data_IF_401082793703
#
_entry.id   IF_401082793703
#
_cell.length_a   1.000
_cell.length_b   1.000
_cell.length_c   1.000
_cell.angle_alpha   90.00
_cell.angle_beta   90.00
_cell.angle_gamma   90.00
#
_symmetry.space_group_name_H-M   'P 1'
#
loop_
_entity.id
_entity.type
_entity.pdbx_description
1 polymer ?
#
# COMPACT_ATOMS: atom_id res chain seq x y z
N UNK A 1 -10.11 8.69 10.93
CA UNK A 1 -10.17 7.73 11.62
C UNK A 1 -11.19 7.10 12.81
N UNK A 2 -12.05 6.51 12.56
CA UNK A 2 -12.42 5.72 13.81
C UNK A 2 -11.66 5.40 15.27
N UNK A 3 -12.11 5.26 16.24
CA UNK A 3 -11.06 4.54 17.13
C UNK A 3 -11.54 2.86 16.93
N UNK A 4 -10.31 2.03 16.56
CA UNK A 4 -10.15 1.08 16.03
C UNK A 4 -10.02 0.20 17.88
N UNK A 5 -10.86 -0.72 18.07
CA UNK A 5 -11.10 -1.02 19.26
C UNK A 5 -10.27 -2.28 19.35
N UNK A 6 -8.90 -1.71 19.11
CA UNK A 6 -7.82 -2.75 18.98
C UNK A 6 -7.83 -3.65 19.68
N UNK A 7 -8.41 -4.05 20.44
CA UNK A 7 -8.62 -4.75 22.09
C UNK A 7 -9.69 -5.98 21.36
N UNK A 8 -10.75 -5.74 20.85
CA UNK A 8 -11.56 -6.39 19.92
C UNK A 8 -10.67 -7.38 18.84
N UNK A 9 -10.27 -6.55 18.19
CA UNK A 9 -9.34 -6.96 16.84
C UNK A 9 -8.62 -8.29 17.21
N UNK A 10 -7.48 -8.15 18.09
CA UNK A 10 -6.48 -8.67 18.57
C UNK A 10 -6.88 -9.88 19.80
N UNK A 11 -8.23 -10.22 20.34
CA UNK A 11 -9.02 -11.18 20.38
C UNK A 11 -9.34 -11.65 19.57
N UNK A 12 -9.49 -11.75 17.84
CA UNK A 12 -10.27 -12.12 17.14
C UNK A 12 -8.83 -12.59 16.34
N UNK A 13 -7.62 -12.22 16.30
CA UNK A 13 -7.08 -12.62 14.99
C UNK A 13 -6.01 -14.19 15.66
N UNK A 14 -5.83 -14.37 15.05
CA UNK A 14 -4.55 -15.80 15.08
C UNK A 14 -3.67 -15.74 16.31
N UNK A 15 -3.43 -16.50 17.32
CA UNK A 15 -2.51 -16.16 18.46
C UNK A 15 -1.15 -16.46 17.65
N UNK A 16 -1.01 -17.01 16.73
CA UNK A 16 0.13 -17.29 16.10
C UNK A 16 0.16 -17.04 14.56
N UNK A 17 1.04 -15.46 14.47
CA UNK A 17 1.02 -15.33 13.41
C UNK A 17 1.36 -13.49 13.14
N UNK A 18 2.14 -13.31 11.96
CA UNK A 18 2.53 -12.12 11.33
C UNK A 18 0.89 -11.01 11.08
N UNK A 19 0.86 -9.97 11.74
CA UNK A 19 -0.35 -8.74 11.33
C UNK A 19 0.02 -8.50 10.42
N UNK A 20 -1.14 -8.30 9.36
CA UNK A 20 -1.03 -6.94 8.26
C UNK A 20 -2.11 -6.16 8.78
N UNK A 21 -1.85 -4.71 9.34
CA UNK A 21 -2.24 -3.68 9.30
C UNK A 21 -2.60 -2.61 8.71
N UNK A 22 -3.72 -1.83 7.49
CA UNK A 22 -3.83 -1.18 6.86
C UNK A 22 -4.52 0.05 8.16
N UNK A 23 -3.93 1.68 7.28
CA UNK A 23 -3.92 2.31 7.84
C UNK A 23 -4.29 3.42 7.42
N UNK A 24 -5.68 3.71 6.96
CA UNK A 24 -6.40 4.70 6.05
C UNK A 24 -6.89 6.12 6.41
N UNK A 25 -6.16 6.90 5.61
CA UNK A 25 -6.54 8.72 6.53
C UNK A 25 -7.66 8.69 5.75
N UNK A 26 -8.87 8.96 6.06
CA UNK A 26 -9.84 8.98 5.37
C UNK A 26 -10.54 9.85 5.79
N UNK A 27 -10.07 11.33 5.75
CA UNK A 27 -10.32 12.56 6.59
C UNK A 27 -10.84 13.18 4.88
N UNK A 28 -11.81 13.99 4.74
CA UNK A 28 -12.72 15.00 3.77
C UNK A 28 -11.43 14.61 2.49
N UNK A 29 -9.81 15.48 3.21
CA UNK A 29 -9.53 16.09 2.31
C UNK A 29 -8.04 15.13 2.63
N UNK A 30 -7.58 14.57 3.54
CA UNK A 30 -6.30 14.02 3.76
C UNK A 30 -5.23 14.20 3.70
N UNK A 31 -4.74 15.73 3.52
CA UNK A 31 -3.84 16.41 3.02
C UNK A 31 -2.71 16.55 3.17
N UNK A 32 -1.18 15.65 2.51
CA UNK A 32 -0.53 15.27 3.35
C UNK A 32 0.22 16.30 3.85
N UNK A 33 0.38 17.55 3.90
CA UNK A 33 0.86 18.32 4.24
C UNK A 33 0.36 18.36 6.19
N UNK A 34 -0.94 17.76 6.18
CA UNK A 34 -2.10 18.12 7.61
C UNK A 34 -1.14 16.78 8.22
N UNK A 35 -0.62 15.64 7.86
CA UNK A 35 -0.17 14.18 8.17
C UNK A 35 1.04 14.68 8.30
N UNK A 36 1.90 15.28 7.73
CA UNK A 36 3.31 15.85 7.76
C UNK A 36 3.37 17.18 9.16
N UNK A 37 2.27 17.75 9.53
CA UNK A 37 2.12 18.44 9.95
C UNK A 37 1.83 17.72 11.87
N UNK A 38 1.49 16.79 11.91
CA UNK A 38 1.04 16.05 13.13
C UNK A 38 -0.28 16.01 13.15
N UNK A 39 -1.06 16.56 12.49
CA UNK A 39 -2.54 16.09 12.53
C UNK A 39 -3.30 15.08 12.91
N UNK A 40 -2.05 13.53 12.78
CA UNK A 40 -3.07 12.34 13.27
C UNK A 40 -2.26 11.69 14.01
N UNK A 41 -0.92 12.72 14.42
CA UNK A 41 -0.06 12.06 15.80
C UNK A 41 -0.75 11.69 17.25
N UNK A 42 -2.08 12.42 17.77
CA UNK A 42 -2.48 11.48 18.70
C UNK A 42 -2.67 10.12 18.02
N UNK A 43 -3.28 10.00 17.42
CA UNK A 43 -4.59 8.55 16.13
C UNK A 43 -2.74 7.56 16.54
N UNK A 44 -1.87 8.17 15.75
CA UNK A 44 -0.91 7.24 15.19
C UNK A 44 -0.10 6.96 15.98
N UNK A 45 0.34 7.49 17.56
CA UNK A 45 0.33 7.03 18.99
C UNK A 45 -0.52 6.30 19.44
N UNK A 46 -1.97 6.02 19.28
CA UNK A 46 -2.99 5.12 20.06
C UNK A 46 -2.59 3.81 19.59
N UNK A 47 -2.77 3.58 18.20
CA UNK A 47 -2.85 2.74 17.20
C UNK A 47 -1.12 2.20 17.57
N UNK A 48 -0.11 2.62 17.50
CA UNK A 48 1.30 2.53 18.28
C UNK A 48 1.66 1.86 19.32
N UNK A 49 0.54 2.47 20.53
CA UNK A 49 0.86 1.50 21.72
C UNK A 49 -0.31 0.62 21.65
N UNK A 50 -1.22 0.44 21.14
CA UNK A 50 -2.50 -1.19 20.99
C UNK A 50 -1.45 -2.06 20.14
N UNK A 51 -0.62 -1.72 19.12
CA UNK A 51 0.21 -2.33 18.63
C UNK A 51 1.39 -3.19 19.23
N UNK A 52 2.42 -2.18 19.91
CA UNK A 52 3.24 -2.26 21.61
C UNK A 52 2.59 -3.75 22.65
N UNK A 53 1.73 -3.36 22.75
CA UNK A 53 0.57 -4.53 23.99
C UNK A 53 0.51 -5.61 23.37
N UNK A 54 -0.16 -5.47 21.91
CA UNK A 54 -0.11 -6.99 20.92
C UNK A 54 0.89 -7.87 21.12
N UNK A 55 2.40 -7.14 20.77
CA UNK A 55 3.82 -8.13 20.82
C UNK A 55 4.47 -8.80 19.76
N UNK A 56 3.29 -8.85 18.61
CA UNK A 56 3.72 -9.55 17.26
C UNK A 56 4.46 -8.63 16.45
N UNK A 57 4.91 -9.41 15.22
CA UNK A 57 5.37 -8.78 14.36
C UNK A 57 4.17 -8.16 13.56
N UNK A 58 3.88 -6.71 13.48
CA UNK A 58 2.94 -6.47 12.45
C UNK A 58 3.76 -5.30 11.47
N UNK A 59 2.74 -5.94 10.20
CA UNK A 59 3.48 -4.69 9.10
C UNK A 59 2.36 -3.88 8.40
N UNK A 60 2.94 -2.62 8.53
CA UNK A 60 2.06 -1.62 8.31
C UNK A 60 2.30 -1.05 6.71
N UNK A 61 0.71 -1.19 6.44
CA UNK A 61 0.79 -0.33 5.35
C UNK A 61 -0.13 0.77 5.29
N UNK A 62 0.57 1.44 4.94
CA UNK A 62 -0.42 3.21 5.16
C UNK A 62 -0.07 4.16 3.72
N UNK A 63 -1.03 5.11 3.45
CA UNK A 63 -1.04 5.86 2.54
C UNK A 63 -0.65 4.92 0.95
N UNK A 64 -0.90 3.91 0.67
CA UNK A 64 -0.88 2.90 0.03
C UNK A 64 -1.56 3.41 -1.13
N UNK A 65 -1.16 2.86 -2.68
CA UNK A 65 -1.60 3.27 -3.86
C UNK A 65 -1.43 4.81 -4.21
N UNK A 66 -0.29 5.17 -3.79
CA UNK A 66 -0.08 6.66 -4.01
C UNK A 66 -0.19 7.58 -4.98
N UNK A 67 0.44 7.05 -6.27
CA UNK A 67 0.47 7.40 -7.67
C UNK A 67 -0.92 6.96 -8.27
N UNK A 68 -1.99 6.53 -7.48
CA UNK A 68 -3.56 6.70 -8.01
C UNK A 68 -4.23 8.00 -8.01
N UNK A 69 -5.61 7.66 -8.34
CA UNK A 69 -6.77 9.44 -8.38
C UNK A 69 -7.51 8.89 -7.71
N UNK A 70 -7.93 7.23 -6.42
CA UNK A 70 -9.19 7.50 -6.29
C UNK A 70 -9.03 7.69 -4.71
N UNK A 71 -7.67 7.69 -3.64
CA UNK A 71 -7.75 8.12 -2.56
C UNK A 71 -7.43 9.82 -2.17
N UNK A 72 -7.74 9.89 -1.05
CA UNK A 72 -7.67 11.43 -0.91
C UNK A 72 -5.92 11.85 -0.43
N UNK A 73 -5.33 10.59 0.62
CA UNK A 73 -3.57 10.96 0.04
C UNK A 73 -3.03 10.67 -1.09
N UNK A 74 -3.37 10.56 -2.05
CA UNK A 74 -2.93 10.54 -3.21
C UNK A 74 -1.79 11.67 -3.28
N UNK A 75 -0.55 11.53 -4.11
CA UNK A 75 0.19 12.42 -4.35
C UNK A 75 0.27 13.50 -5.18
N UNK A 76 -1.52 13.84 -5.77
CA UNK A 76 -1.58 14.42 -6.60
C UNK A 76 -3.34 15.04 -6.58
N UNK A 77 -3.39 14.89 -4.99
CA UNK A 77 -5.08 15.67 -4.79
C UNK A 77 -4.36 16.75 -4.22
N UNK A 78 -5.60 17.57 -5.07
CA UNK A 78 -4.99 19.26 -4.50
C UNK A 78 -3.81 19.72 -4.94
N UNK A 79 -3.09 20.25 -4.07
CA UNK A 79 -1.57 20.57 -4.38
C UNK A 79 -0.76 20.08 -3.38
N UNK A 80 -1.00 18.63 -3.51
CA UNK A 80 -0.36 17.76 -3.12
C UNK A 80 1.17 17.45 -4.10
N UNK A 81 2.35 17.00 -3.44
CA UNK A 81 3.29 17.39 -4.20
C UNK A 81 3.82 15.98 -4.22
N UNK A 82 5.14 15.04 -4.59
CA UNK A 82 5.73 13.95 -4.44
C UNK A 82 6.49 14.36 -3.03
N UNK A 83 7.13 15.29 -2.97
CA UNK A 83 7.53 15.92 -1.86
C UNK A 83 6.34 16.10 -0.44
N UNK A 84 5.53 16.05 -0.91
CA UNK A 84 4.35 16.06 0.32
C UNK A 84 4.18 14.60 0.76
N UNK A 85 3.98 14.00 0.08
CA UNK A 85 4.32 12.60 0.07
C UNK A 85 4.99 12.21 1.10
N UNK A 86 6.45 11.96 0.70
CA UNK A 86 7.71 11.80 1.23
C UNK A 86 7.56 12.14 2.54
N UNK A 87 7.30 13.27 2.58
CA UNK A 87 7.32 13.85 3.95
C UNK A 87 6.02 13.63 4.88
N UNK A 88 5.12 13.61 4.58
CA UNK A 88 3.84 12.48 5.26
C UNK A 88 4.45 11.32 5.42
N UNK A 89 4.79 10.62 4.42
CA UNK A 89 5.30 8.88 5.00
C UNK A 89 6.39 8.60 6.13
N UNK A 90 7.33 9.78 5.79
CA UNK A 90 8.71 9.66 6.79
C UNK A 90 8.04 10.11 8.40
N UNK A 91 6.99 11.16 8.28
CA UNK A 91 6.39 11.71 9.87
C UNK A 91 5.74 10.78 10.76
N UNK A 92 4.84 9.70 9.89
CA UNK A 92 3.63 8.57 9.95
C UNK A 92 4.75 7.67 10.49
N UNK A 93 5.69 6.94 10.02
CA UNK A 93 6.86 5.99 10.26
C UNK A 93 7.38 6.34 11.78
N UNK A 94 8.22 7.61 11.64
CA UNK A 94 8.32 8.11 12.95
C UNK A 94 7.69 8.14 14.24
N UNK A 95 6.44 8.12 14.13
CA UNK A 95 5.64 8.86 15.10
C UNK A 95 5.22 7.00 15.63
N UNK A 96 4.85 6.38 14.68
CA UNK A 96 4.59 5.33 14.94
C UNK A 96 5.74 3.98 15.30
N UNK A 97 6.69 4.56 15.43
CA UNK A 97 8.17 3.65 15.68
C UNK A 97 8.41 4.29 17.24
N UNK A 98 8.65 5.71 17.26
CA UNK A 98 8.34 5.97 18.69
C UNK A 98 7.21 5.51 19.64
N UNK A 99 6.34 4.33 19.30
CA UNK A 99 6.20 3.80 20.28
C UNK A 99 6.36 2.47 20.75
N UNK A 100 7.72 2.12 20.00
CA UNK A 100 8.22 0.83 20.61
C UNK A 100 7.72 -0.76 20.23
N UNK A 101 6.84 -0.88 19.43
CA UNK A 101 5.73 -1.28 18.91
C UNK A 101 6.64 -2.40 17.66
N UNK A 102 6.82 -3.50 17.93
CA UNK A 102 7.33 -4.50 16.63
C UNK A 102 6.93 -4.24 15.24
N UNK A 103 7.24 -3.14 14.43
CA UNK A 103 6.22 -2.62 12.74
C UNK A 103 7.32 -2.93 12.29
N UNK A 104 6.81 -3.55 10.96
CA UNK A 104 7.31 -3.20 9.56
C UNK A 104 6.57 -2.65 8.45
N UNK A 105 6.89 -1.62 7.89
CA UNK A 105 6.62 -0.66 6.81
C UNK A 105 6.55 -0.76 5.49
N UNK A 106 5.18 -1.14 5.09
CA UNK A 106 4.95 -1.70 3.58
C UNK A 106 5.13 -0.36 2.60
N UNK A 107 5.67 -0.12 1.80
CA UNK A 107 5.46 1.25 0.94
C UNK A 107 4.96 0.55 -0.17
N UNK A 108 3.50 0.42 -0.78
CA UNK A 108 2.70 0.25 -1.89
C UNK A 108 2.35 0.69 -2.89
N UNK A 109 2.76 0.58 -4.15
CA UNK A 109 2.53 1.24 -5.85
C UNK A 109 1.72 0.66 -6.33
N UNK A 110 0.87 1.17 -7.47
CA UNK A 110 0.07 0.27 -8.05
C UNK A 110 0.75 -0.16 -9.41
N UNK A 111 0.66 -0.71 -10.32
CA UNK A 111 1.83 -1.02 -11.10
C UNK A 111 1.36 -0.94 -12.38
N UNK A 112 0.00 -1.53 -12.36
CA UNK A 112 -0.37 -1.33 -13.67
C UNK A 112 -1.71 0.03 -13.57
N UNK A 113 -1.30 0.72 -12.90
CA UNK A 113 -2.53 2.31 -12.91
C UNK A 113 -3.29 2.88 -13.68
N UNK A 114 -3.97 2.86 -13.90
CA UNK A 114 -4.89 3.41 -15.10
C UNK A 114 -4.53 5.08 -15.10
N UNK A 115 -4.38 5.34 -14.51
CA UNK A 115 -4.58 7.14 -14.07
C UNK A 115 -3.21 7.38 -15.60
N UNK A 116 -3.83 8.76 -15.89
CA UNK A 116 -2.78 8.75 -17.26
C UNK A 116 -1.53 10.07 -16.81
N UNK A 117 -1.22 10.60 -15.52
CA UNK A 117 0.56 10.72 -15.14
C UNK A 117 0.96 9.55 -14.42
N UNK A 118 1.92 9.50 -15.39
CA UNK A 118 3.28 8.12 -14.62
C UNK A 118 4.23 8.99 -13.79
N UNK A 119 3.86 8.66 -12.40
CA UNK A 119 5.38 9.09 -11.93
C UNK A 119 6.16 7.63 -11.35
N UNK A 120 7.09 7.45 -11.99
CA UNK A 120 7.86 6.44 -11.50
C UNK A 120 7.77 5.81 -9.47
N UNK A 121 7.90 4.57 -9.38
CA UNK A 121 7.86 4.52 -8.50
C UNK A 121 9.12 5.05 -7.20
N UNK A 122 10.46 4.72 -7.96
CA UNK A 122 11.49 5.95 -7.58
C UNK A 122 11.20 6.84 -6.73
N UNK A 123 10.72 7.72 -7.75
CA UNK A 123 10.82 9.21 -7.29
C UNK A 123 9.29 9.27 -5.95
N UNK A 124 8.72 8.27 -5.62
CA UNK A 124 7.88 8.28 -4.08
C UNK A 124 8.64 7.97 -2.93
N UNK A 125 9.97 6.85 -3.67
CA UNK A 125 10.84 6.51 -3.01
C UNK A 125 11.49 7.22 -1.62
N UNK A 126 11.16 6.93 -0.46
CA UNK A 126 11.86 7.39 1.28
C UNK A 126 12.84 6.94 1.67
N UNK A 127 13.56 5.73 1.57
CA UNK A 127 14.53 5.04 1.49
C UNK A 127 14.26 4.19 2.38
N UNK A 128 15.28 3.15 2.20
CA UNK A 128 15.36 1.79 3.00
C UNK A 128 15.38 2.15 5.07
N UNK A 129 15.59 3.20 5.10
CA UNK A 129 15.19 3.46 6.34
C UNK A 129 13.84 3.72 7.17
N UNK A 130 13.02 4.04 5.90
CA UNK A 130 12.11 4.39 6.70
C UNK A 130 10.72 2.66 5.79
N UNK A 131 11.31 2.25 5.15
CA UNK A 131 10.46 0.87 4.50
C UNK A 131 11.83 -0.44 4.63
N UNK A 132 10.56 -1.27 5.51
CA UNK A 132 10.63 -2.70 4.87
C UNK A 132 11.08 -3.40 4.48
N UNK A 133 9.30 -3.30 3.47
CA UNK A 133 9.07 -3.79 2.25
C UNK A 133 8.09 -3.03 1.09
N UNK A 134 8.76 -3.45 -0.11
CA UNK A 134 8.29 -2.58 -0.89
C UNK A 134 6.86 -3.41 -1.65
N UNK A 135 5.91 -2.82 -1.91
CA UNK A 135 4.75 -3.46 -2.64
C UNK A 135 3.91 -2.81 -3.27
N UNK A 136 3.39 -4.16 -4.05
CA UNK A 136 2.43 -3.39 -5.54
C UNK A 136 0.93 -4.26 -5.38
N UNK A 137 0.12 -3.01 -5.88
CA UNK A 137 -0.59 -3.48 -6.31
C UNK A 137 -1.14 -3.59 -7.63
N UNK A 138 -2.17 -4.72 -7.81
CA UNK A 138 -2.41 -4.97 -9.33
C UNK A 138 -3.45 -5.54 -9.53
N UNK A 139 -4.10 -5.21 -10.66
CA UNK A 139 -5.63 -5.78 -10.96
C UNK A 139 -5.70 -6.15 -12.43
N UNK A 140 -5.76 -7.39 -12.64
CA UNK A 140 -6.05 -7.84 -14.07
C UNK A 140 -8.05 -7.55 -14.28
N UNK A 141 -8.05 -6.12 -14.70
CA UNK A 141 -9.48 -5.80 -15.00
C UNK A 141 -10.01 -5.07 -16.57
N UNK A 142 -10.10 -6.89 -17.07
CA UNK A 142 -10.58 -7.12 -18.20
C UNK A 142 -12.61 -6.88 -18.47
N UNK A 143 -12.66 -5.62 -19.20
CA UNK A 143 -13.57 -5.77 -19.44
C UNK A 143 -14.20 -4.62 -18.59
N UNK A 144 -13.32 -4.09 -17.46
CA UNK A 144 -13.58 -3.00 -16.89
C UNK A 144 -12.89 -1.54 -17.34
N UNK A 145 -11.22 -1.82 -17.66
CA UNK A 145 -10.36 -0.63 -17.73
C UNK A 145 -9.47 -1.58 -19.22
N UNK A 146 -9.58 -2.64 -19.16
CA UNK A 146 -8.75 -3.11 -20.43
C UNK A 146 -9.68 -4.12 -21.31
N UNK A 147 -9.25 -4.11 -22.56
CA UNK A 147 -10.70 -5.22 -23.65
C UNK A 147 -9.51 -6.57 -23.65
N UNK A 148 -8.60 -6.81 -23.43
CA UNK A 148 -8.35 -8.09 -22.90
C UNK A 148 -7.66 -8.63 -21.48
N UNK A 149 -7.54 -10.05 -21.41
CA UNK A 149 -6.66 -9.86 -20.00
C UNK A 149 -5.10 -9.80 -20.24
N UNK A 150 -4.69 -9.47 -19.07
CA UNK A 150 -2.80 -9.42 -19.34
C UNK A 150 -2.59 -10.33 -18.70
N UNK A 151 -1.22 -10.79 -18.73
CA UNK A 151 -0.14 -11.69 -18.64
C UNK A 151 0.05 -11.03 -16.85
N UNK A 152 0.48 -11.69 -15.88
CA UNK A 152 0.88 -11.63 -15.03
C UNK A 152 2.30 -10.79 -14.62
N UNK A 153 3.14 -10.87 -15.92
CA UNK A 153 4.34 -10.25 -16.51
C UNK A 153 4.20 -9.04 -17.11
N UNK A 154 2.96 -9.05 -17.86
CA UNK A 154 2.57 -7.58 -18.35
C UNK A 154 2.42 -6.42 -17.07
N UNK A 155 1.99 -7.13 -16.33
CA UNK A 155 0.86 -6.32 -14.83
C UNK A 155 2.38 -5.93 -13.72
N UNK A 156 3.05 -6.74 -13.74
CA UNK A 156 4.10 -6.30 -12.38
C UNK A 156 5.44 -6.36 -13.04
N UNK A 157 5.94 -6.84 -14.22
CA UNK A 157 7.31 -6.84 -14.50
C UNK A 157 8.36 -5.76 -14.84
N UNK A 158 7.08 -4.07 -15.15
CA UNK A 158 8.36 -2.89 -14.98
C UNK A 158 8.03 -2.97 -13.83
N UNK A 159 7.08 -3.31 -12.50
CA UNK A 159 7.37 -2.37 -11.00
C UNK A 159 8.53 -3.45 -11.09
N UNK A 160 9.14 -4.76 -11.00
CA UNK A 160 9.68 -5.72 -10.57
C UNK A 160 11.53 -4.79 -11.11
N UNK A 161 11.04 -4.86 -12.27
CA UNK A 161 12.71 -4.11 -13.32
C UNK A 161 12.62 -2.62 -12.58
N UNK A 162 11.83 -1.87 -12.07
CA UNK A 162 12.24 -0.26 -11.84
C UNK A 162 12.50 -0.80 -9.53
N UNK A 163 11.87 -1.33 -9.25
CA UNK A 163 12.02 -1.63 -7.75
C UNK A 163 13.64 -2.35 -7.81
N UNK A 164 14.18 -2.73 -8.84
CA UNK A 164 15.71 -3.67 -8.63
C UNK A 164 16.30 -2.37 -8.78
N UNK A 165 16.71 -0.98 -9.21
CA UNK A 165 17.54 0.09 -9.26
C UNK A 165 17.03 0.91 -8.09
N UNK A 166 16.80 0.89 -7.05
CA UNK A 166 16.88 1.96 -5.99
C UNK A 166 16.45 1.37 -5.25
N UNK A 167 16.05 -0.09 -4.49
CA UNK A 167 16.42 -0.96 -3.17
C UNK A 167 16.70 -2.30 -3.24
N UNK A 168 16.93 -2.57 -2.42
CA UNK A 168 17.38 -3.96 -1.85
C UNK A 168 16.33 -4.61 -1.08
N UNK A 169 15.24 -3.96 -0.79
CA UNK A 169 14.61 -4.52 0.30
C UNK A 169 13.51 -5.65 -0.52
N UNK A 170 12.69 -5.98 0.10
CA UNK A 170 12.04 -7.77 -0.05
C UNK A 170 10.58 -6.85 -1.02
N UNK A 171 10.17 -7.49 -1.80
CA UNK A 171 8.62 -7.17 -2.53
C UNK A 171 7.66 -8.14 -2.41
N UNK A 172 6.57 -7.33 -2.47
CA UNK A 172 5.64 -8.02 -1.91
C UNK A 172 4.00 -7.62 -2.93
N UNK A 173 3.27 -8.67 -3.40
CA UNK A 173 2.07 -8.82 -3.57
C UNK A 173 0.84 -8.20 -2.57
N UNK A 174 0.35 -6.89 -2.02
CA UNK A 174 -0.01 -6.06 -1.54
C UNK A 174 -1.74 -6.60 -1.88
N UNK A 175 -1.48 -6.62 -2.91
CA UNK A 175 -3.19 -6.71 -3.36
C UNK A 175 -3.19 -6.82 -5.07
N UNK A 176 -3.81 -7.91 -5.31
CA UNK A 176 -3.99 -8.42 -6.53
C UNK A 176 -5.84 -9.52 -6.96
N UNK A 177 -6.26 -9.15 -8.43
CA UNK A 177 -7.29 -10.30 -8.45
C UNK A 177 -7.14 -10.14 -9.86
N UNK A 178 -8.27 -11.17 -10.54
CA UNK A 178 -8.65 -10.97 -11.87
C UNK A 178 -10.18 -10.71 -11.78
N UNK A 179 -10.93 -9.77 -12.97
CA UNK A 179 -12.06 -10.25 -13.03
C UNK A 179 -12.91 -11.25 -13.89
N UNK A 180 -13.81 -11.78 -13.40
CA UNK A 180 -14.26 -13.11 -14.03
C UNK A 180 -14.95 -13.33 -15.06
N UNK A 181 -16.23 -12.55 -15.56
CA UNK A 181 -16.99 -12.51 -15.72
C UNK A 181 -17.16 -11.87 -17.44
N UNK A 182 -16.40 -11.33 -17.68
CA UNK A 182 -16.81 -10.33 -19.43
C UNK A 182 -15.56 -10.93 -20.28
N UNK A 183 -14.35 -11.03 -19.63
CA UNK A 183 -13.02 -11.90 -20.47
C UNK A 183 -12.81 -13.42 -20.21
N UNK A 184 -13.61 -13.84 -19.29
CA UNK A 184 -13.22 -15.24 -19.03
C UNK A 184 -12.08 -15.47 -19.07
N UNK A 185 -11.34 -16.39 -18.04
CA UNK A 185 -9.86 -16.60 -18.07
C UNK A 185 -9.98 -16.54 -16.66
N UNK A 186 -10.18 -16.21 -15.92
CA UNK A 186 -9.80 -15.92 -14.03
C UNK A 186 -9.25 -17.31 -13.87
N UNK A 187 -9.49 -18.61 -14.20
CA UNK A 187 -9.03 -19.52 -13.27
C UNK A 187 -7.53 -19.75 -13.79
N UNK A 188 -7.67 -19.45 -15.51
CA UNK A 188 -6.18 -20.04 -15.92
C UNK A 188 -4.96 -18.32 -15.45
N UNK A 189 -5.53 -17.14 -14.93
CA UNK A 189 -4.84 -16.27 -14.75
C UNK A 189 -4.20 -16.57 -12.94
N UNK A 190 -5.51 -17.32 -12.56
CA UNK A 190 -4.93 -17.59 -10.58
C UNK A 190 -3.79 -18.45 -11.39
N UNK A 191 -4.46 -20.16 -11.59
CA UNK A 191 -3.10 -20.95 -11.65
C UNK A 191 -2.07 -20.82 -12.83
N UNK A 192 -2.30 -19.97 -13.90
CA UNK A 192 -0.99 -19.70 -14.83
C UNK A 192 -0.02 -18.77 -14.82
N UNK A 193 -0.96 -17.41 -14.39
CA UNK A 193 -0.18 -16.47 -14.85
C UNK A 193 -0.74 -15.66 -15.96
N UNK A 194 -1.80 -16.32 -16.93
CA UNK A 194 -1.80 -16.50 -17.97
C UNK A 194 -3.71 -16.24 -17.92
N UNK A 195 -3.94 -15.58 -19.13
CA UNK A 195 -5.50 -16.11 -19.80
C UNK A 195 -5.09 -17.21 -20.40
N UNK A 196 -6.59 -17.72 -20.45
CA UNK A 196 -5.67 -19.16 -21.50
C UNK A 196 -6.26 -18.59 -23.00
N UNK A 197 -5.44 -19.17 -23.66
CA UNK A 197 -5.14 -18.44 -25.46
C UNK A 197 -5.84 -19.51 -25.77
N UNK A 198 -7.43 -18.91 -25.98
CA UNK A 198 -8.59 -19.89 -26.88
C UNK A 198 -8.30 -19.23 -28.15
#
# INVERSE_FOLDING_TARGET
>A
MADLKWDFVASKIDAYGQVQLVIDFIDQEAHLKKIASGAYDSKLRAVGKDAAKDGRQIYVRMLHEMNGDWYNWRAFFGDNTVGDFKNAYKHAVTVLRSMGANLKFQMSYVANNASKKKTPFKDFYVGDEYVDQVCTSAYNQCGATYPKNKFLEDVFGDFYTEVQTFTKRPICIAEMSSTGCICKGKPAWITLGCPLVT
#
